data_IF_255496354225
#
_entry.id   IF_255496354225
#
_cell.length_a   1.000
_cell.length_b   1.000
_cell.length_c   1.000
_cell.angle_alpha   90.00
_cell.angle_beta   90.00
_cell.angle_gamma   90.00
#
_symmetry.space_group_name_H-M   'P 1'
#
loop_
_entity.id
_entity.type
_entity.pdbx_description
1 polymer ?
#
# COMPACT_ATOMS: atom_id res chain seq x y z
N UNK A 1 -8.05 -14.41 6.15
CA UNK A 1 -8.15 -14.14 4.61
C UNK A 1 -7.22 -15.27 3.60
N UNK A 2 -7.61 -15.12 2.40
CA UNK A 2 -6.09 -16.03 1.89
C UNK A 2 -4.95 -14.79 2.18
N UNK A 3 -3.64 -15.29 2.18
CA UNK A 3 -2.76 -14.45 1.83
C UNK A 3 -2.87 -13.86 0.11
N UNK A 4 -3.29 -14.34 -1.02
CA UNK A 4 -3.34 -14.16 -1.87
C UNK A 4 -4.01 -12.44 -2.32
N UNK A 5 -4.91 -12.32 -1.40
CA UNK A 5 -6.00 -10.98 -0.98
C UNK A 5 -5.34 -10.11 -0.19
N UNK A 6 -4.43 -10.36 0.92
CA UNK A 6 -3.77 -9.53 1.35
C UNK A 6 -2.60 -8.95 0.64
N UNK A 7 -1.85 -9.34 -0.41
CA UNK A 7 -0.90 -9.57 -0.96
C UNK A 7 -1.63 -8.73 -2.23
N UNK A 8 -2.97 -8.70 -3.12
CA UNK A 8 -3.64 -7.92 -3.91
C UNK A 8 -3.92 -6.50 -3.49
N UNK A 9 -4.50 -6.73 -1.54
CA UNK A 9 -4.46 -5.21 -1.53
C UNK A 9 -3.78 -4.32 -1.29
N UNK A 10 -2.21 -4.63 -1.16
CA UNK A 10 -1.19 -4.43 -0.31
C UNK A 10 -0.57 -3.73 -1.82
N UNK A 11 -0.97 -4.63 -3.13
CA UNK A 11 -0.41 -4.14 -4.26
C UNK A 11 -1.14 -2.54 -5.02
N UNK A 12 -2.98 -2.91 -4.38
CA UNK A 12 -3.45 -2.19 -4.77
C UNK A 12 -3.31 -0.85 -4.04
N UNK A 13 -2.96 -1.06 -2.81
CA UNK A 13 -2.84 0.81 -2.33
C UNK A 13 -1.23 0.68 -2.57
N UNK A 14 -0.19 0.61 -2.75
CA UNK A 14 0.78 1.18 -3.45
C UNK A 14 0.63 1.98 -4.71
N UNK A 15 -0.28 1.10 -5.84
CA UNK A 15 -0.28 1.49 -7.16
C UNK A 15 -1.63 2.73 -6.94
N UNK A 16 -2.43 2.79 -5.86
CA UNK A 16 -3.36 3.73 -5.79
C UNK A 16 -2.79 4.87 -5.12
N UNK A 17 -1.92 5.11 -4.29
CA UNK A 17 -0.95 5.73 -3.73
C UNK A 17 -0.68 6.53 -5.13
N UNK A 18 0.66 5.73 -5.19
CA UNK A 18 1.73 6.30 -6.07
C UNK A 18 0.88 7.22 -7.33
N UNK A 19 -0.17 6.84 -7.90
CA UNK A 19 -0.95 6.85 -8.81
C UNK A 19 -1.38 8.64 -9.17
N UNK A 20 -1.83 8.54 -7.57
CA UNK A 20 -2.93 9.79 -7.15
C UNK A 20 -1.90 10.53 -6.38
N UNK A 21 -0.77 10.50 -6.05
CA UNK A 21 0.46 11.52 -5.58
C UNK A 21 1.24 12.01 -6.96
N UNK A 22 1.26 11.38 -7.77
CA UNK A 22 1.70 11.52 -9.14
C UNK A 22 0.72 12.68 -9.60
N UNK A 23 -0.61 12.08 -9.98
CA UNK A 23 -1.43 13.22 -10.15
C UNK A 23 -1.79 14.58 -9.46
N UNK A 24 -1.73 14.22 -7.74
CA UNK A 24 -1.61 15.60 -7.37
C UNK A 24 -0.19 16.61 -7.37
N UNK A 25 0.52 15.94 -7.46
CA UNK A 25 2.14 16.70 -7.65
C UNK A 25 2.31 17.27 -9.16
N UNK A 26 1.38 16.78 -10.40
CA UNK A 26 1.19 17.23 -11.49
C UNK A 26 3.01 17.37 -12.46
N UNK A 27 3.75 16.68 -11.36
CA UNK A 27 5.21 16.57 -12.09
C UNK A 27 5.81 15.10 -12.15
N UNK A 28 5.56 14.66 -13.58
CA UNK A 28 6.52 13.38 -14.18
C UNK A 28 7.68 12.79 -14.02
N UNK A 29 8.87 13.86 -13.28
CA UNK A 29 10.02 13.71 -13.73
C UNK A 29 10.53 12.36 -12.92
N UNK A 30 11.38 11.56 -13.48
CA UNK A 30 11.64 10.18 -12.77
C UNK A 30 12.20 10.32 -11.92
N UNK A 31 12.86 11.12 -10.94
CA UNK A 31 13.60 11.62 -9.73
C UNK A 31 12.05 11.99 -8.63
N UNK A 32 10.97 12.32 -8.89
CA UNK A 32 9.16 12.52 -8.64
C UNK A 32 9.02 10.93 -8.24
N UNK A 33 9.03 10.49 -9.61
CA UNK A 33 8.38 9.11 -9.47
C UNK A 33 8.82 8.22 -8.57
N UNK A 34 10.34 7.95 -8.71
CA UNK A 34 10.56 7.23 -7.70
C UNK A 34 10.82 7.58 -6.18
N UNK A 35 10.37 8.49 -6.04
CA UNK A 35 10.47 9.21 -4.64
C UNK A 35 8.90 8.55 -4.18
N UNK A 36 7.96 9.12 -4.90
CA UNK A 36 6.44 8.83 -4.61
C UNK A 36 5.85 7.08 -4.87
N UNK A 37 7.31 6.44 -5.58
CA UNK A 37 7.08 4.86 -5.51
C UNK A 37 8.08 4.69 -4.03
N UNK A 38 8.53 5.08 -3.84
CA UNK A 38 9.27 4.54 -2.50
C UNK A 38 7.92 5.31 -1.47
N UNK A 39 7.89 6.08 -1.19
CA UNK A 39 6.51 6.33 -0.18
C UNK A 39 5.22 5.48 -0.23
N UNK A 40 5.12 5.36 -1.48
CA UNK A 40 3.94 4.07 -1.82
C UNK A 40 4.40 2.42 -1.30
N UNK A 41 5.44 2.37 -1.48
CA UNK A 41 5.92 1.12 -0.81
C UNK A 41 5.83 0.96 0.64
N UNK A 42 6.42 2.09 0.95
CA UNK A 42 6.33 2.45 2.93
C UNK A 42 4.99 2.49 3.57
N UNK A 43 3.98 2.75 2.58
CA UNK A 43 2.52 3.21 2.93
C UNK A 43 2.06 1.66 2.73
N UNK A 44 2.36 1.19 1.22
CA UNK A 44 2.01 -0.55 1.48
C UNK A 44 2.14 -1.24 2.60
N UNK A 45 4.12 -1.15 2.72
CA UNK A 45 4.03 -1.86 3.84
C UNK A 45 3.28 -1.94 5.31
N UNK A 46 3.41 -0.35 5.64
CA UNK A 46 2.69 -0.04 6.85
C UNK A 46 1.23 -1.25 6.78
N UNK A 47 0.53 -0.63 5.88
CA UNK A 47 -1.03 -0.92 5.35
C UNK A 47 -0.76 -2.48 5.57
N UNK A 48 -0.14 -3.32 5.04
CA UNK A 48 0.05 -4.81 4.92
C UNK A 48 0.08 -5.04 6.68
N UNK A 49 0.81 -4.75 6.80
CA UNK A 49 0.87 -4.92 8.64
C UNK A 49 -0.28 -4.70 9.17
N UNK A 50 -0.88 -3.79 9.16
CA UNK A 50 -2.24 -3.09 9.56
C UNK A 50 -3.15 -4.59 9.87
N UNK A 51 -3.54 -4.66 8.02
CA UNK A 51 -4.37 -5.97 7.81
C UNK A 51 -4.19 -6.98 8.95
N UNK A 52 -2.74 -7.53 8.44
CA UNK A 52 -2.03 -8.83 9.12
C UNK A 52 -2.83 -9.16 11.07
N UNK A 53 -2.81 -7.73 11.67
CA UNK A 53 -2.54 -7.61 12.87
C UNK A 53 -4.00 -7.98 13.59
N UNK A 54 -4.59 -6.73 12.21
CA UNK A 54 -6.60 -7.04 12.37
C UNK A 54 -7.08 -7.92 11.99
N UNK A 55 -5.96 -8.51 11.06
CA UNK A 55 -6.49 -10.27 11.14
C UNK A 55 -6.59 -11.11 12.01
N UNK A 56 -5.23 -10.92 12.62
CA UNK A 56 -4.94 -11.98 13.69
C UNK A 56 -5.98 -11.87 15.06
N UNK A 57 -6.04 -10.23 14.77
CA UNK A 57 -7.18 -9.89 16.56
C UNK A 57 -8.45 -10.36 16.22
N UNK A 58 -9.10 -10.67 14.95
CA UNK A 58 -10.05 -11.00 14.63
C UNK A 58 -10.76 -12.49 14.69
N UNK A 59 -9.71 -13.07 14.45
CA UNK A 59 -9.38 -14.89 14.73
C UNK A 59 -9.39 -15.22 16.22
N UNK A 60 -9.14 -14.22 16.92
CA UNK A 60 -9.10 -14.08 18.58
C UNK A 60 -10.40 -14.37 19.24
N UNK A 61 -11.59 -13.76 18.88
CA UNK A 61 -12.72 -13.33 19.24
C UNK A 61 -14.00 -14.10 18.60
N UNK A 62 -13.34 -14.93 17.65
CA UNK A 62 -13.97 -16.54 17.42
C UNK A 62 -13.67 -17.35 18.13
#
# INVERSE_FOLDING_TARGET
MEKKRIIAQVVAAILLYTVISLILEKDYTQPIILRELGEGLIFGIIYGLFIWIREKWKNKKE
#
